data_IF_740503414430
#
_entry.id   IF_740503414430
#
_cell.length_a   1.000
_cell.length_b   1.000
_cell.length_c   1.000
_cell.angle_alpha   90.00
_cell.angle_beta   90.00
_cell.angle_gamma   90.00
#
_symmetry.space_group_name_H-M   'P 1'
#
loop_
_entity.id
_entity.type
_entity.pdbx_description
1 polymer ?
#
# COMPACT_ATOMS: atom_id res chain seq x y z
N UNK A 1 8.58 -5.13 20.07
CA UNK A 1 7.59 -4.84 18.90
C UNK A 1 6.85 -6.16 18.68
N UNK A 2 5.29 -5.41 18.18
CA UNK A 2 4.37 -6.85 18.26
C UNK A 2 4.72 -7.09 16.26
N UNK A 3 4.18 -7.98 16.57
CA UNK A 3 4.15 -8.87 14.71
C UNK A 3 2.42 -9.08 14.73
N UNK A 4 2.35 -9.26 13.15
CA UNK A 4 0.71 -9.45 12.94
C UNK A 4 1.02 -10.70 11.87
N UNK A 5 0.46 -11.38 11.32
CA UNK A 5 0.45 -12.44 10.40
C UNK A 5 -0.60 -11.82 9.20
N UNK A 6 0.16 -12.10 7.92
CA UNK A 6 -0.21 -11.42 6.83
C UNK A 6 -0.66 -12.88 5.78
N UNK A 7 -1.65 -12.85 5.18
CA UNK A 7 -2.09 -14.26 4.54
C UNK A 7 -1.22 -13.74 3.24
N UNK A 8 -0.79 -15.11 2.78
CA UNK A 8 0.39 -14.81 1.63
C UNK A 8 -0.35 -14.50 0.48
N UNK A 9 -1.81 -14.59 0.24
CA UNK A 9 -2.83 -14.39 -0.61
C UNK A 9 -3.26 -12.81 -0.74
N UNK A 10 -2.92 -11.96 0.11
CA UNK A 10 -2.97 -11.02 0.50
C UNK A 10 -2.22 -10.06 0.50
N UNK A 11 -0.37 -10.66 0.64
CA UNK A 11 0.67 -10.11 0.67
C UNK A 11 1.00 -9.50 -0.52
N UNK A 12 1.24 -8.61 -1.28
CA UNK A 12 1.95 -8.48 -3.03
C UNK A 12 2.98 -7.17 -2.97
N UNK A 13 3.73 -7.81 -3.47
CA UNK A 13 5.08 -6.42 -3.52
C UNK A 13 4.82 -5.85 -5.04
N UNK A 14 4.82 -4.35 -4.69
CA UNK A 14 4.68 -3.27 -5.84
C UNK A 14 5.45 -3.37 -6.86
N UNK A 15 5.44 -3.09 -8.16
CA UNK A 15 6.72 -2.99 -8.82
C UNK A 15 7.36 -2.29 -8.78
N UNK A 16 8.54 -2.52 -8.65
CA UNK A 16 9.66 -1.37 -8.97
C UNK A 16 9.52 -0.31 -9.54
N UNK A 17 9.24 -0.06 -10.81
CA UNK A 17 9.09 1.01 -11.73
C UNK A 17 8.08 1.88 -10.95
N UNK A 18 7.13 1.28 -10.99
CA UNK A 18 5.91 2.37 -9.97
C UNK A 18 6.33 2.84 -8.89
N UNK A 19 6.99 2.31 -7.69
CA UNK A 19 7.07 2.93 -6.56
C UNK A 19 8.48 3.84 -6.99
N UNK A 20 9.36 3.73 -7.69
CA UNK A 20 10.38 4.32 -8.01
C UNK A 20 9.93 5.45 -8.80
N UNK A 21 8.64 5.98 -9.55
CA UNK A 21 7.82 7.14 -10.12
C UNK A 21 7.15 7.70 -8.86
N UNK A 22 7.11 7.15 -7.61
CA UNK A 22 6.58 7.91 -6.34
C UNK A 22 7.19 8.36 -5.52
N UNK A 23 8.73 7.68 -5.42
CA UNK A 23 9.66 7.64 -4.89
C UNK A 23 10.69 9.41 -4.94
N UNK A 24 10.57 9.10 -6.69
CA UNK A 24 10.74 10.81 -6.70
C UNK A 24 10.38 11.31 -6.27
N UNK A 25 9.37 11.56 -6.61
CA UNK A 25 7.84 12.84 -5.49
C UNK A 25 7.84 13.01 -4.47
N UNK A 26 7.68 11.71 -3.61
CA UNK A 26 7.54 11.98 -2.11
C UNK A 26 8.59 11.70 -1.17
N UNK A 27 10.10 11.18 -1.85
CA UNK A 27 11.36 10.83 -1.35
C UNK A 27 11.04 9.94 -0.25
N UNK A 28 10.27 8.89 -0.05
CA UNK A 28 9.78 8.11 1.04
C UNK A 28 11.37 7.52 2.07
N UNK A 29 10.74 7.54 3.64
CA UNK A 29 11.83 7.60 4.24
C UNK A 29 11.50 5.77 4.96
N UNK A 30 9.99 5.85 4.98
CA UNK A 30 9.71 4.71 5.86
C UNK A 30 8.29 4.20 4.97
N UNK A 31 7.78 2.48 5.07
CA UNK A 31 7.12 1.81 4.60
C UNK A 31 6.47 0.67 5.84
N UNK A 32 5.32 1.42 6.47
CA UNK A 32 5.04 0.75 7.56
C UNK A 32 4.44 -0.81 7.14
N UNK A 33 3.93 -1.31 6.03
CA UNK A 33 3.78 -2.76 5.72
C UNK A 33 4.64 -3.15 4.19
N UNK A 34 6.26 -3.05 4.89
CA UNK A 34 6.58 -3.77 3.28
C UNK A 34 6.35 -5.27 3.38
N UNK A 35 6.53 -5.18 1.93
CA UNK A 35 6.27 -6.90 1.53
C UNK A 35 7.33 -7.85 2.49
N UNK A 36 6.54 -8.73 2.81
CA UNK A 36 7.22 -9.78 3.84
C UNK A 36 6.50 -11.50 4.08
N UNK A 37 6.89 -12.19 3.85
CA UNK A 37 6.02 -13.81 3.81
C UNK A 37 6.17 -14.01 5.87
N UNK A 38 4.89 -14.03 5.45
CA UNK A 38 4.61 -14.70 7.00
C UNK A 38 4.50 -13.62 8.06
N UNK A 39 4.76 -13.77 9.19
CA UNK A 39 4.93 -12.57 10.51
C UNK A 39 5.96 -11.66 10.15
N UNK A 40 5.19 -9.83 10.00
CA UNK A 40 5.65 -9.06 9.77
C UNK A 40 5.64 -7.74 11.42
N UNK A 41 6.14 -6.99 11.49
CA UNK A 41 6.39 -5.97 12.31
C UNK A 41 4.82 -5.01 12.29
N UNK A 42 4.40 -4.79 13.36
CA UNK A 42 3.08 -4.31 13.36
C UNK A 42 3.28 -2.43 13.35
N UNK A 43 2.96 -2.74 11.68
CA UNK A 43 3.49 -1.26 11.60
C UNK A 43 1.93 -0.15 11.95
N UNK A 44 1.12 -1.39 12.01
CA UNK A 44 -0.38 -0.26 12.64
C UNK A 44 0.49 0.22 14.55
N UNK A 45 1.17 -0.51 15.33
CA UNK A 45 1.27 -0.04 16.56
C UNK A 45 2.56 0.87 16.59
N UNK A 46 3.62 1.39 15.89
CA UNK A 46 4.49 2.39 15.80
C UNK A 46 4.15 3.89 14.88
N UNK A 47 5.07 4.97 15.30
CA UNK A 47 4.93 6.15 14.70
C UNK A 47 5.54 5.57 13.13
N UNK A 48 5.41 6.27 12.53
CA UNK A 48 5.48 6.18 11.24
C UNK A 48 6.63 7.51 10.71
N UNK A 49 7.76 7.59 9.34
CA UNK A 49 8.49 8.32 9.27
C UNK A 49 7.28 9.44 8.53
N UNK A 50 8.21 10.35 7.99
CA UNK A 50 8.38 11.95 7.59
C UNK A 50 7.60 11.68 6.34
N UNK A 51 7.87 10.80 5.24
CA UNK A 51 7.14 10.42 3.83
C UNK A 51 6.91 8.94 3.79
N UNK A 52 6.07 8.41 4.24
CA UNK A 52 5.34 6.71 3.68
C UNK A 52 4.76 6.72 2.63
N UNK A 53 5.24 4.74 2.24
CA UNK A 53 4.10 4.51 1.23
C UNK A 53 4.31 3.37 1.87
N UNK A 54 2.77 3.22 1.54
CA UNK A 54 1.88 2.06 1.67
C UNK A 54 1.37 1.41 0.99
N UNK A 55 1.27 0.07 1.03
CA UNK A 55 0.79 -1.03 0.25
C UNK A 55 -0.18 -1.97 0.60
N UNK A 56 -1.12 -1.78 1.25
CA UNK A 56 -1.65 -2.65 2.79
C UNK A 56 -1.81 -4.11 2.47
N UNK A 57 -2.13 -4.89 3.07
CA UNK A 57 -2.52 -5.97 2.41
C UNK A 57 -4.10 -5.91 2.34
N UNK A 58 -4.62 -7.00 0.98
CA UNK A 58 -5.95 -6.86 0.53
C UNK A 58 -6.38 -7.48 1.32
N UNK A 59 -6.69 -7.57 3.07
CA UNK A 59 -7.98 -7.80 3.78
C UNK A 59 -8.62 -7.14 3.98
N UNK A 60 -9.67 -6.69 3.48
CA UNK A 60 -10.74 -5.64 3.60
C UNK A 60 -10.44 -4.76 5.57
N UNK A 61 -10.49 -5.69 6.71
CA UNK A 61 -10.12 -5.09 7.85
C UNK A 61 -8.79 -4.24 8.19
N UNK A 62 -7.49 -4.99 7.65
CA UNK A 62 -6.39 -4.42 7.68
C UNK A 62 -6.25 -3.29 6.61
N UNK A 63 -6.94 -3.40 5.90
CA UNK A 63 -6.61 -2.38 4.97
C UNK A 63 -6.90 -0.71 5.61
N UNK A 64 -8.42 -0.89 6.18
CA UNK A 64 -9.12 -0.49 6.76
C UNK A 64 -7.84 0.56 7.75
N UNK A 65 -7.32 -0.50 8.49
CA UNK A 65 -7.38 -0.25 9.42
C UNK A 65 -5.70 0.90 9.29
N UNK A 66 -5.45 0.50 8.06
CA UNK A 66 -3.64 1.04 7.80
C UNK A 66 -4.24 2.46 7.16
N UNK A 67 -5.25 2.64 6.17
CA UNK A 67 -6.05 4.11 5.96
C UNK A 67 -6.19 5.02 7.31
N UNK A 68 -7.08 4.55 8.29
CA UNK A 68 -7.20 5.18 9.49
C UNK A 68 -5.51 6.03 10.12
N UNK A 69 -4.75 4.73 10.71
CA UNK A 69 -3.41 5.12 10.70
C UNK A 69 -2.76 6.20 9.93
N UNK A 70 -2.92 6.08 8.85
CA UNK A 70 -2.33 7.18 7.50
C UNK A 70 -3.15 8.30 7.91
N UNK A 71 -3.86 8.76 8.10
CA UNK A 71 -4.86 9.49 8.74
C UNK A 71 -4.14 10.68 9.81
N UNK A 72 -4.31 9.61 10.83
CA UNK A 72 -3.61 10.17 12.12
C UNK A 72 -2.19 10.60 11.56
N UNK A 73 -1.58 9.82 10.78
CA UNK A 73 0.08 10.12 10.95
C UNK A 73 0.18 11.61 9.93
N UNK A 74 -1.03 11.74 9.21
CA UNK A 74 -1.00 12.60 8.42
C UNK A 74 -1.43 13.88 9.11
N UNK A 75 -2.41 13.93 10.49
CA UNK A 75 -2.22 14.80 11.02
C UNK A 75 -1.94 15.11 11.90
N UNK A 76 -0.71 14.72 12.23
CA UNK A 76 0.78 14.91 12.62
C UNK A 76 1.78 15.62 11.84
N UNK A 77 1.48 15.94 10.84
CA UNK A 77 2.42 16.57 9.93
C UNK A 77 2.77 15.80 8.65
N UNK A 78 2.60 14.36 8.59
CA UNK A 78 3.32 13.72 7.85
C UNK A 78 2.57 13.24 6.53
N UNK A 79 3.97 12.93 5.61
CA UNK A 79 2.83 12.87 4.10
C UNK A 79 2.87 10.93 4.44
N UNK A 80 1.60 10.90 3.68
CA UNK A 80 0.65 8.65 3.47
C UNK A 80 0.57 9.03 2.12
N UNK A 81 1.52 8.14 1.40
CA UNK A 81 0.78 8.00 0.04
C UNK A 81 0.49 6.24 0.01
N UNK A 82 -1.05 5.72 -0.14
CA UNK A 82 -0.97 4.21 -0.14
C UNK A 82 -1.38 4.26 -1.93
N UNK A 83 -0.70 2.62 -2.19
CA UNK A 83 -1.65 2.42 -3.60
C UNK A 83 -2.48 1.11 -3.07
N UNK A 84 -3.58 1.56 -3.14
CA UNK A 84 -4.83 0.49 -2.96
C UNK A 84 -5.88 0.24 -4.30
N UNK A 85 -6.88 -0.17 -3.91
CA UNK A 85 -7.66 -0.98 -5.17
C UNK A 85 -8.60 0.45 -5.39
N UNK A 86 -9.42 0.65 -6.29
CA UNK A 86 -10.46 1.32 -6.34
C UNK A 86 -11.91 0.40 -5.51
N UNK A 87 -12.44 1.35 -5.10
CA UNK A 87 -13.50 0.77 -4.26
C UNK A 87 -14.71 2.14 -4.01
N UNK A 88 -14.83 2.87 -4.88
CA UNK A 88 -15.77 3.77 -4.50
C UNK A 88 -16.95 4.12 -3.72
N UNK A 89 -17.79 2.86 -3.96
CA UNK A 89 -19.12 2.52 -3.48
C UNK A 89 -18.98 2.17 -1.61
N UNK A 90 -17.87 2.04 -1.22
CA UNK A 90 -17.37 1.84 -0.12
C UNK A 90 -17.46 2.78 1.26
N UNK A 91 -17.81 2.40 2.67
CA UNK A 91 -17.64 2.99 3.46
C UNK A 91 -16.13 3.91 3.70
N UNK A 92 -15.31 2.73 3.41
CA UNK A 92 -13.78 3.57 3.85
C UNK A 92 -13.82 4.57 2.98
N UNK A 93 -14.13 4.21 1.51
CA UNK A 93 -13.95 5.29 0.72
C UNK A 93 -14.55 6.66 0.56
N UNK A 94 -15.98 6.40 1.10
CA UNK A 94 -16.38 7.93 1.59
C UNK A 94 -16.36 8.70 3.09
N UNK A 95 -16.25 7.33 4.05
CA UNK A 95 -15.86 8.25 5.57
C UNK A 95 -14.50 8.49 5.70
N UNK A 96 -13.72 7.82 5.08
CA UNK A 96 -12.15 8.04 5.53
C UNK A 96 -11.32 8.53 4.68
N UNK A 97 -11.64 8.11 3.07
CA UNK A 97 -10.73 8.39 1.86
C UNK A 97 -10.86 9.58 1.53
N UNK A 98 -12.13 9.86 0.70
CA UNK A 98 -12.84 10.53 0.51
C UNK A 98 -12.88 12.57 0.92
N UNK A 99 -12.80 12.17 2.26
CA UNK A 99 -12.73 13.63 3.16
C UNK A 99 -11.27 13.88 3.47
N UNK A 100 -10.63 13.42 3.65
CA UNK A 100 -9.36 13.34 4.17
C UNK A 100 -7.96 13.39 3.21
N UNK A 101 -8.12 13.03 1.86
CA UNK A 101 -7.20 12.99 0.95
C UNK A 101 -7.33 14.05 -0.08
N UNK A 102 -5.75 14.47 -0.24
CA UNK A 102 -5.16 15.46 -0.57
C UNK A 102 -5.04 15.19 -2.05
N UNK A 103 -5.17 14.32 -2.75
CA UNK A 103 -4.74 13.88 -3.60
C UNK A 103 -5.36 12.36 -4.25
N UNK A 104 -5.79 12.26 -5.01
CA UNK A 104 -6.43 10.49 -5.44
C UNK A 104 -6.19 10.24 -6.93
N UNK A 105 -5.04 9.62 -7.62
CA UNK A 105 -5.07 9.58 -8.70
C UNK A 105 -5.36 7.36 -9.25
N UNK A 106 -6.37 7.75 -10.01
CA UNK A 106 -6.80 6.68 -10.64
C UNK A 106 -5.70 6.45 -11.75
N UNK A 107 -5.08 5.00 -11.47
CA UNK A 107 -3.82 4.26 -12.25
C UNK A 107 -4.63 3.74 -13.36
N UNK A 108 -4.61 4.12 -14.86
CA UNK A 108 -4.70 3.72 -16.27
C UNK A 108 -4.01 2.18 -16.49
N UNK A 109 -4.50 1.17 -16.97
CA UNK A 109 -4.41 -0.17 -16.75
C UNK A 109 -4.02 -0.86 -15.16
N UNK A 110 -4.30 -2.28 -15.39
CA UNK A 110 -3.83 -2.87 -13.60
C UNK A 110 -2.50 -3.14 -13.53
N UNK A 111 -2.38 -2.56 -12.44
CA UNK A 111 -0.65 -3.07 -11.79
C UNK A 111 -0.49 -4.34 -11.86
N UNK A 112 0.57 -4.99 -12.09
CA UNK A 112 0.96 -5.98 -12.12
C UNK A 112 1.90 -6.54 -10.84
N UNK A 113 1.03 -6.68 -9.65
CA UNK A 113 1.54 -6.77 -8.32
C UNK A 113 2.24 -7.97 -8.17
N UNK A 114 3.39 -8.64 -7.52
CA UNK A 114 3.98 -9.26 -7.38
C UNK A 114 4.69 -9.84 -6.24
N UNK A 115 6.25 -10.83 -6.01
CA UNK A 115 6.26 -11.22 -4.72
C UNK A 115 7.92 -10.78 -5.34
N UNK A 116 8.83 -11.20 -3.97
CA UNK A 116 10.24 -10.96 -3.90
C UNK A 116 10.61 -12.34 -3.08
N UNK A 117 11.90 -12.23 -4.21
CA UNK A 117 12.64 -13.88 -3.92
C UNK A 117 13.15 -13.90 -2.66
N UNK A 118 14.28 -14.97 -2.09
CA UNK A 118 15.04 -14.94 -1.04
C UNK A 118 15.96 -13.15 -1.09
N UNK A 119 16.62 -13.35 -2.47
CA UNK A 119 17.33 -12.44 -2.43
C UNK A 119 16.66 -10.62 -2.75
N UNK A 120 15.90 -10.78 -2.53
CA UNK A 120 14.97 -9.37 -2.62
C UNK A 120 14.23 -8.77 -3.92
N UNK A 121 14.74 -10.07 -4.83
CA UNK A 121 14.57 -9.77 -6.86
C UNK A 121 13.21 -9.44 -6.79
N UNK A 122 12.35 -8.89 -7.40
CA UNK A 122 10.65 -8.72 -7.60
C UNK A 122 10.51 -9.69 -8.73
N UNK A 123 9.01 -10.58 -8.73
CA UNK A 123 9.22 -11.41 -9.79
C UNK A 123 7.51 -11.45 -10.24
N UNK A 124 7.09 -12.10 -10.88
CA UNK A 124 5.95 -11.98 -11.24
C UNK A 124 5.61 -14.01 -11.39
N UNK A 125 4.47 -13.93 -10.30
CA UNK A 125 4.44 -15.26 -10.24
C UNK A 125 3.49 -15.67 -11.20
N UNK A 126 4.03 -17.38 -11.69
CA UNK A 126 3.26 -17.78 -13.00
C UNK A 126 2.01 -18.90 -12.32
N UNK A 127 1.09 -18.59 -13.43
CA UNK A 127 -0.34 -19.49 -13.15
C UNK A 127 0.30 -21.36 -13.05
N UNK A 128 -1.01 -21.76 -13.10
CA UNK A 128 -0.72 -23.10 -13.46
C UNK A 128 -0.42 -23.84 -15.11
N UNK A 129 -0.74 -22.56 -16.01
CA UNK A 129 -0.85 -22.54 -17.37
C UNK A 129 0.67 -22.33 -17.39
N UNK A 130 1.87 -21.74 -16.71
CA UNK A 130 3.12 -21.00 -16.86
C UNK A 130 2.76 -19.42 -17.27
N UNK A 131 1.44 -19.17 -17.32
CA UNK A 131 1.62 -17.15 -17.56
C UNK A 131 1.44 -16.49 -16.66
N UNK A 132 2.17 -15.17 -16.45
CA UNK A 132 2.08 -14.39 -15.20
C UNK A 132 0.49 -13.73 -15.23
N UNK A 133 -0.02 -13.67 -13.92
CA UNK A 133 -1.67 -13.25 -13.97
C UNK A 133 -1.37 -11.52 -13.77
N UNK A 134 -2.16 -11.46 -14.79
CA UNK A 134 -2.89 -10.17 -14.69
C UNK A 134 -3.18 -9.42 -13.64
N UNK A 135 -3.39 -8.16 -13.18
CA UNK A 135 -3.95 -7.61 -12.38
C UNK A 135 -5.08 -7.86 -12.27
N UNK A 136 -6.02 -7.92 -11.05
CA UNK A 136 -7.56 -8.15 -11.46
C UNK A 136 -8.28 -7.19 -10.90
N UNK A 137 -7.48 -5.99 -10.46
CA UNK A 137 -8.27 -4.77 -10.00
C UNK A 137 -7.89 -3.36 -9.89
N UNK A 138 -8.43 -2.68 -10.60
CA UNK A 138 -8.36 -0.95 -10.84
C UNK A 138 -7.42 -0.92 -9.64
N UNK A 139 -6.58 0.09 -9.47
CA UNK A 139 -5.85 1.01 -8.61
C UNK A 139 -5.72 2.08 -8.87
N UNK A 140 -5.51 2.33 -7.05
CA UNK A 140 -5.86 4.30 -6.95
C UNK A 140 -4.16 4.33 -6.06
N UNK A 141 -4.29 5.96 -6.56
CA UNK A 141 -2.77 6.66 -5.67
C UNK A 141 -3.39 7.42 -4.68
N UNK A 142 -3.31 7.28 -3.32
CA UNK A 142 -4.41 8.11 -2.46
C UNK A 142 -2.85 8.69 -1.37
N UNK A 143 -3.22 10.24 -1.72
CA UNK A 143 -2.50 11.29 -0.92
C UNK A 143 -2.96 11.50 0.30
N UNK A 144 -2.09 11.43 1.59
CA UNK A 144 -2.97 12.12 2.86
C UNK A 144 -1.71 12.89 2.96
N UNK A 145 -1.49 14.10 3.06
CA UNK A 145 -0.27 15.30 2.99
C UNK A 145 -0.56 16.15 3.85
N UNK A 146 -0.11 15.82 4.90
CA UNK A 146 -0.27 16.95 6.36
C UNK A 146 1.29 18.03 6.71
N UNK A 147 2.12 17.90 5.43
CA UNK A 147 2.72 19.13 5.38
C UNK A 147 1.89 20.29 5.61
N UNK A 148 2.54 21.57 6.04
CA UNK A 148 1.65 22.93 5.77
C UNK A 148 3.06 23.60 5.06
#
# INVERSE_FOLDING_TARGET
MRKIHINNDDNYATPPDFYEALNKRFNFDFDPCPYCEGEVIDGLSIDWGNSNFINPPYSQKLKEEFVKKGIEEMRKGKVCVFLIPVSTSTKLFHKYIKPNATEIEFIEGRIKFGKLDADGNFYLPLNSKGKTQSGTKDSMVVVFDGRS
#
